data_IF_202454543164
#
_entry.id   IF_202454543164
#
_cell.length_a   1.000
_cell.length_b   1.000
_cell.length_c   1.000
_cell.angle_alpha   90.00
_cell.angle_beta   90.00
_cell.angle_gamma   90.00
#
_symmetry.space_group_name_H-M   'P 1'
#
loop_
_entity.id
_entity.type
_entity.pdbx_description
1 polymer ?
#
# COMPACT_ATOMS: atom_id res chain seq x y z
N UNK A 1 -7.46 9.91 10.36
CA UNK A 1 -7.89 8.50 10.80
C UNK A 1 -7.75 7.12 9.90
N UNK A 2 -7.77 7.06 8.63
CA UNK A 2 -7.71 6.22 7.82
C UNK A 2 -6.52 5.69 7.47
N UNK A 3 -5.13 6.69 7.47
CA UNK A 3 -3.40 6.67 7.37
C UNK A 3 -3.18 5.66 8.60
N UNK A 4 -4.04 6.65 9.64
CA UNK A 4 -3.34 5.31 11.39
C UNK A 4 -3.98 3.97 11.76
N UNK A 5 -5.43 3.67 10.84
CA UNK A 5 -5.84 2.63 10.35
C UNK A 5 -5.00 1.93 10.10
N UNK A 6 -4.66 2.12 8.59
CA UNK A 6 -3.09 1.40 7.77
C UNK A 6 -2.01 1.20 8.25
N UNK A 7 -1.91 1.76 9.60
CA UNK A 7 -0.38 1.52 10.29
C UNK A 7 -0.58 0.52 11.39
N UNK A 8 -1.78 0.65 12.06
CA UNK A 8 -2.03 -0.28 12.59
C UNK A 8 -2.44 -1.72 12.57
N UNK A 9 -2.90 -1.56 11.16
CA UNK A 9 -3.27 -2.91 10.34
C UNK A 9 -2.05 -3.21 9.73
N UNK A 10 -0.92 -2.74 9.35
CA UNK A 10 0.30 -3.33 9.15
C UNK A 10 1.11 -3.96 10.81
N UNK A 11 1.12 -3.08 11.48
CA UNK A 11 1.80 -3.53 13.06
C UNK A 11 0.89 -5.02 13.33
N UNK A 12 -0.92 -5.16 13.08
CA UNK A 12 -0.86 -6.29 13.24
C UNK A 12 -0.58 -7.52 12.60
N UNK A 13 -0.34 -6.97 11.04
CA UNK A 13 -0.06 -8.30 10.03
C UNK A 13 1.78 -8.22 10.30
N UNK A 14 2.43 -7.26 11.18
CA UNK A 14 4.37 -7.71 11.70
C UNK A 14 3.75 -9.02 13.02
N UNK A 15 2.88 -8.56 13.93
CA UNK A 15 2.62 -9.59 14.63
C UNK A 15 2.29 -10.64 14.39
N UNK A 16 1.48 -11.17 13.69
CA UNK A 16 0.86 -12.07 13.08
C UNK A 16 1.88 -12.67 12.12
N UNK A 17 2.50 -12.09 11.38
CA UNK A 17 4.21 -12.49 10.70
C UNK A 17 4.91 -13.31 11.30
N UNK A 18 5.30 -12.84 13.05
CA UNK A 18 6.47 -13.04 13.72
C UNK A 18 5.64 -14.25 14.25
N UNK A 19 4.28 -14.63 14.84
CA UNK A 19 3.76 -15.96 15.42
C UNK A 19 4.05 -16.79 14.34
N UNK A 20 3.70 -16.59 13.10
CA UNK A 20 3.56 -17.77 12.31
C UNK A 20 5.04 -18.22 11.82
N UNK A 21 6.09 -17.11 11.92
CA UNK A 21 6.94 -18.10 11.62
C UNK A 21 7.63 -18.72 12.99
N UNK A 22 7.22 -18.26 14.64
CA UNK A 22 7.65 -19.21 15.54
C UNK A 22 6.99 -20.59 15.65
N UNK A 23 5.81 -20.88 15.10
CA UNK A 23 4.58 -21.76 15.30
C UNK A 23 5.16 -22.41 13.97
N UNK A 24 6.05 -22.21 12.79
CA UNK A 24 6.59 -23.19 11.60
C UNK A 24 7.93 -23.24 11.82
N UNK A 25 8.33 -23.18 13.45
CA UNK A 25 9.50 -23.39 13.99
C UNK A 25 10.94 -22.43 13.35
N UNK A 26 11.07 -21.17 12.61
CA UNK A 26 11.50 -20.82 12.44
C UNK A 26 12.48 -20.22 13.68
N UNK A 27 14.21 -20.24 13.29
CA UNK A 27 14.81 -19.77 14.43
C UNK A 27 15.05 -18.18 14.41
N UNK A 28 15.41 -17.64 15.38
CA UNK A 28 15.63 -16.05 15.96
C UNK A 28 14.40 -15.31 15.37
N UNK A 29 14.78 -13.86 15.19
CA UNK A 29 13.89 -12.85 14.40
C UNK A 29 14.25 -12.50 12.79
N UNK A 30 13.21 -12.17 12.00
CA UNK A 30 13.38 -11.95 10.84
C UNK A 30 14.39 -10.95 10.55
N UNK A 31 15.27 -10.77 8.77
CA UNK A 31 16.01 -9.96 8.94
C UNK A 31 15.68 -8.23 8.96
N UNK A 32 16.28 -7.44 9.55
CA UNK A 32 16.11 -6.64 9.60
C UNK A 32 15.49 -5.51 8.09
N UNK A 33 15.42 -6.07 6.63
CA UNK A 33 15.26 -5.56 5.91
C UNK A 33 13.45 -5.81 5.55
N UNK A 34 13.01 -6.46 6.22
CA UNK A 34 11.68 -6.87 6.55
C UNK A 34 10.68 -5.63 7.31
N UNK A 35 11.68 -4.84 8.57
CA UNK A 35 11.26 -3.64 8.88
C UNK A 35 11.13 -2.56 7.76
N UNK A 36 12.28 -2.86 6.85
CA UNK A 36 12.08 -1.50 5.70
C UNK A 36 11.02 -1.64 4.86
N UNK A 37 10.79 -2.82 4.30
CA UNK A 37 9.88 -3.48 3.97
C UNK A 37 8.25 -3.05 4.01
N UNK A 38 8.31 -3.61 5.53
CA UNK A 38 6.70 -2.51 6.32
C UNK A 38 6.51 -1.81 6.43
N UNK A 39 7.58 -0.98 6.58
CA UNK A 39 7.18 0.57 6.65
C UNK A 39 6.67 1.51 5.04
N UNK A 40 8.02 0.56 3.86
CA UNK A 40 7.27 0.85 2.52
C UNK A 40 5.75 0.72 1.92
N UNK A 41 6.18 -0.79 2.83
CA UNK A 41 4.14 -1.24 2.29
C UNK A 41 3.33 -0.40 3.22
N UNK A 42 3.94 0.38 4.33
CA UNK A 42 2.41 0.78 5.02
C UNK A 42 2.43 2.25 4.09
N UNK A 43 3.32 2.88 3.10
CA UNK A 43 3.36 3.92 2.65
C UNK A 43 2.52 3.96 1.19
N UNK A 44 2.82 2.81 0.64
CA UNK A 44 1.90 2.46 -0.58
C UNK A 44 0.80 2.15 -0.36
N UNK A 45 0.20 1.41 1.01
CA UNK A 45 -1.21 1.38 1.57
C UNK A 45 -1.69 2.53 1.92
N UNK A 46 -1.01 3.60 2.25
CA UNK A 46 -1.23 4.84 2.35
C UNK A 46 -1.73 5.78 1.16
N UNK A 47 -1.50 5.31 -0.01
CA UNK A 47 -1.63 5.58 -2.03
C UNK A 47 -2.85 4.81 -1.77
N UNK A 48 -3.00 3.98 -1.31
CA UNK A 48 -4.28 3.15 -1.80
C UNK A 48 -5.62 3.41 -1.03
N UNK A 49 -5.46 3.65 0.41
CA UNK A 49 -5.94 4.62 0.93
C UNK A 49 -6.81 5.74 1.19
N UNK A 50 -5.82 6.21 0.49
CA UNK A 50 -6.22 8.09 -0.04
C UNK A 50 -7.12 7.77 -1.14
N UNK A 51 -7.03 6.82 -2.19
CA UNK A 51 -7.95 6.81 -3.62
C UNK A 51 -9.20 6.11 -2.97
N UNK A 52 -9.39 5.26 -1.90
CA UNK A 52 -10.59 4.48 -1.58
C UNK A 52 -11.09 5.45 -0.30
N UNK A 53 -10.74 6.20 0.10
CA UNK A 53 -10.61 7.44 0.90
C UNK A 53 -11.88 8.51 -0.28
N UNK A 54 -11.28 8.87 -1.67
CA UNK A 54 -11.65 9.48 -2.07
C UNK A 54 -13.70 8.83 -2.50
N UNK A 55 -12.93 7.62 -3.12
CA UNK A 55 -14.17 6.69 -4.09
C UNK A 55 -15.22 6.84 -2.94
N UNK A 56 -14.85 6.31 -2.00
CA UNK A 56 -15.91 6.55 -0.43
C UNK A 56 -16.70 7.63 -0.45
N UNK A 57 -16.05 8.70 -0.07
CA UNK A 57 -16.47 9.91 -0.13
C UNK A 57 -17.53 10.83 -1.23
N UNK A 58 -17.31 10.35 -2.05
CA UNK A 58 -17.92 10.55 -3.36
C UNK A 58 -18.94 9.83 -3.76
N UNK A 59 -19.09 8.62 -3.74
CA UNK A 59 -20.20 7.82 -3.71
C UNK A 59 -20.51 6.82 -2.95
N UNK A 60 -21.73 7.31 -2.54
CA UNK A 60 -23.03 7.12 -1.47
C UNK A 60 -22.99 5.29 -1.56
N UNK A 61 -22.90 4.74 -2.24
CA UNK A 61 -22.87 3.23 -2.26
C UNK A 61 -21.52 2.77 -1.89
N UNK A 62 -21.48 1.83 -0.80
CA UNK A 62 -20.65 1.34 -0.28
C UNK A 62 -20.03 -0.43 -1.19
N UNK A 63 -21.08 -0.94 -1.94
CA UNK A 63 -20.39 -2.04 -2.96
C UNK A 63 -19.27 -1.10 -3.70
N UNK A 64 -19.32 0.02 -4.45
CA UNK A 64 -18.21 0.40 -5.38
C UNK A 64 -16.95 0.92 -4.86
N UNK A 65 -16.99 1.56 -3.91
CA UNK A 65 -15.36 1.32 -3.21
C UNK A 65 -14.47 -0.32 -2.88
N UNK A 66 -15.51 -1.10 -2.50
CA UNK A 66 -14.85 -2.48 -2.27
C UNK A 66 -14.17 -2.86 -3.45
N UNK A 67 -15.16 -2.99 -4.57
CA UNK A 67 -14.92 -3.14 -6.02
C UNK A 67 -14.00 -3.07 -6.22
N UNK A 68 -13.66 -1.48 -6.40
CA UNK A 68 -12.39 -0.95 -6.76
C UNK A 68 -11.21 -1.32 -5.84
N UNK A 69 -11.23 -1.44 -4.94
CA UNK A 69 -10.86 -1.70 -4.10
C UNK A 69 -9.73 -2.95 -4.25
N UNK A 70 -10.33 -3.96 -4.65
CA UNK A 70 -10.72 -5.49 -5.09
C UNK A 70 -10.02 -5.68 -6.32
N UNK A 71 -10.47 -4.76 -7.35
CA UNK A 71 -9.94 -4.59 -9.21
C UNK A 71 -8.48 -3.47 -8.64
N UNK A 72 -8.52 -3.07 -7.98
CA UNK A 72 -7.47 -2.14 -7.95
C UNK A 72 -6.07 -3.34 -7.04
N UNK A 73 -6.74 -4.02 -6.32
CA UNK A 73 -5.96 -5.10 -5.70
C UNK A 73 -4.98 -5.85 -6.62
N UNK A 74 -6.05 -6.75 -7.17
CA UNK A 74 -5.84 -7.73 -8.64
C UNK A 74 -4.89 -6.99 -9.83
N UNK A 75 -4.96 -6.13 -10.06
CA UNK A 75 -4.40 -5.32 -11.64
C UNK A 75 -3.18 -4.42 -10.49
N UNK A 76 -2.96 -3.81 -9.20
CA UNK A 76 -1.68 -3.68 -8.81
C UNK A 76 -0.82 -5.39 -8.70
N UNK A 77 -1.13 -6.10 -8.01
CA UNK A 77 -0.65 -7.46 -8.16
C UNK A 77 0.02 -7.39 -9.67
N UNK A 78 -0.59 -7.55 -10.41
CA UNK A 78 -0.23 -7.88 -11.86
C UNK A 78 0.95 -6.91 -12.62
N UNK A 79 0.91 -5.61 -12.30
CA UNK A 79 1.40 -4.37 -12.61
C UNK A 79 2.69 -4.11 -11.78
N UNK A 80 2.92 -4.61 -10.61
CA UNK A 80 4.11 -5.15 -10.07
C UNK A 80 4.80 -5.69 -10.39
N UNK A 81 4.42 -6.57 -11.42
CA UNK A 81 5.35 -7.61 -11.74
C UNK A 81 6.25 -6.77 -13.40
N UNK A 82 5.78 -5.81 -14.00
CA UNK A 82 5.73 -5.16 -15.06
C UNK A 82 6.82 -3.61 -14.61
N UNK A 83 7.70 -3.32 -15.70
CA UNK A 83 8.63 -2.19 -15.16
C UNK A 83 7.93 -0.80 -15.12
N UNK A 84 6.28 -0.86 -15.33
CA UNK A 84 5.37 0.01 -14.94
C UNK A 84 4.78 0.43 -14.06
N UNK A 85 5.32 -0.46 -12.99
CA UNK A 85 4.54 -1.08 -12.01
C UNK A 85 4.72 0.20 -10.92
N UNK A 86 5.96 0.65 -10.95
CA UNK A 86 6.51 2.13 -9.98
C UNK A 86 4.92 3.14 -10.09
N UNK A 87 4.54 3.21 -11.32
CA UNK A 87 3.87 4.57 -11.86
C UNK A 87 2.36 3.86 -11.70
N UNK A 88 2.24 2.93 -11.19
CA UNK A 88 0.76 2.61 -10.95
C UNK A 88 0.53 2.34 -9.44
N UNK A 89 -0.64 3.35 -8.79
CA UNK A 89 -1.05 3.59 -7.45
C UNK A 89 -1.32 2.10 -6.65
N UNK A 90 -1.97 1.26 -6.98
CA UNK A 90 -1.86 0.17 -6.44
C UNK A 90 -1.22 -1.37 -6.14
N UNK A 91 -0.13 -1.14 -7.41
CA UNK A 91 1.48 -1.79 -6.86
C UNK A 91 1.96 -1.12 -6.22
N UNK A 92 2.49 -0.03 -5.52
CA UNK A 92 3.30 0.76 -5.06
C UNK A 92 2.99 -0.38 -3.41
N UNK A 93 2.31 -0.92 -2.76
CA UNK A 93 2.57 -1.68 -2.10
C UNK A 93 2.87 -2.69 -1.66
N UNK A 94 2.37 -3.47 -2.85
CA UNK A 94 3.57 -4.41 -3.60
C UNK A 94 4.67 -4.34 -3.88
N UNK A 95 5.16 -3.21 -4.24
CA UNK A 95 6.93 -2.99 -4.95
C UNK A 95 7.39 -2.70 -3.41
N UNK A 96 6.81 -1.77 -2.73
CA UNK A 96 7.24 -1.31 -1.25
C UNK A 96 7.38 -2.50 0.07
N UNK A 97 6.70 -2.93 -0.15
CA UNK A 97 6.37 -4.40 0.80
C UNK A 97 7.59 -5.50 0.11
N UNK A 98 8.38 -5.56 -1.25
CA UNK A 98 8.95 -6.39 -1.28
C UNK A 98 8.33 -8.08 -1.82
N UNK A 99 7.08 -8.29 -1.36
CA UNK A 99 6.10 -8.95 -0.66
C UNK A 99 6.33 -10.47 -1.76
N UNK A 100 7.09 -10.35 -3.06
CA UNK A 100 6.84 -11.33 -4.43
C UNK A 100 8.08 -11.75 -4.63
N UNK A 101 9.18 -11.33 -3.99
CA UNK A 101 10.48 -11.61 -4.90
C UNK A 101 11.29 -11.43 -3.68
N UNK A 102 12.40 -12.48 -3.77
CA UNK A 102 13.44 -12.23 -2.66
C UNK A 102 14.69 -11.10 -3.02
N UNK A 103 14.62 -11.22 -4.37
CA UNK A 103 15.74 -10.00 -4.93
C UNK A 103 14.89 -8.33 -4.14
N UNK A 104 15.48 -7.54 -4.54
CA UNK A 104 15.18 -6.09 -4.01
C UNK A 104 14.14 -5.62 -5.26
N UNK A 105 12.59 -5.34 -5.51
CA UNK A 105 11.37 -5.10 -6.00
C UNK A 105 11.92 -3.80 -6.76
N UNK A 106 12.52 -2.84 -6.08
CA UNK A 106 12.52 -1.52 -5.88
C UNK A 106 14.33 -1.26 -6.85
N UNK A 107 15.64 -2.31 -6.45
CA UNK A 107 16.36 -2.16 -7.15
C UNK A 107 17.09 -0.85 -7.53
N UNK A 108 17.04 0.13 -6.81
CA UNK A 108 17.77 1.32 -6.67
C UNK A 108 16.84 2.54 -7.30
N UNK A 109 15.16 2.26 -7.31
CA UNK A 109 14.08 2.94 -7.62
C UNK A 109 13.50 3.74 -6.47
N UNK A 110 14.20 3.41 -5.27
CA UNK A 110 13.62 3.86 -3.89
C UNK A 110 13.15 5.39 -3.91
N UNK A 111 14.09 6.61 -4.21
CA UNK A 111 13.55 7.78 -4.30
C UNK A 111 12.36 7.80 -5.71
N UNK A 112 12.18 7.11 -6.47
CA UNK A 112 11.26 6.85 -7.19
C UNK A 112 9.97 6.84 -6.89
N UNK A 113 9.89 5.93 -5.89
CA UNK A 113 9.14 4.95 -5.27
C UNK A 113 7.92 6.49 -4.05
N UNK A 114 8.73 6.89 -3.40
CA UNK A 114 8.86 7.88 -2.97
C UNK A 114 7.94 9.00 -3.11
N UNK A 115 8.41 9.18 -4.40
CA UNK A 115 8.42 10.50 -4.90
C UNK A 115 6.62 10.49 -5.90
N UNK A 116 6.20 9.48 -6.34
CA UNK A 116 4.83 8.44 -6.60
C UNK A 116 4.13 8.38 -5.30
N UNK A 117 4.25 7.90 -4.33
CA UNK A 117 3.84 7.78 -3.14
C UNK A 117 3.43 9.31 -2.83
N UNK A 118 3.96 10.05 -2.10
CA UNK A 118 3.87 11.40 -2.11
C UNK A 118 3.30 11.98 -3.14
N UNK A 119 2.84 11.80 -4.64
CA UNK A 119 2.14 12.68 -5.76
C UNK A 119 0.89 11.87 -5.29
N UNK A 120 0.77 10.89 -5.54
CA UNK A 120 -0.82 10.31 -4.76
C UNK A 120 -1.61 10.69 -3.86
N UNK A 121 -0.67 10.62 -2.92
CA UNK A 121 -1.18 10.87 -1.31
C UNK A 121 -1.76 12.70 -1.63
N UNK A 122 -1.23 13.57 -2.13
CA UNK A 122 -1.40 14.98 -1.98
C UNK A 122 -2.21 14.71 -3.26
N UNK A 123 -2.72 14.38 -4.66
CA UNK A 123 -3.73 14.46 -6.20
C UNK A 123 -4.54 14.10 -5.27
N UNK A 124 -4.89 12.57 -4.44
CA UNK A 124 -6.41 12.52 -3.98
C UNK A 124 -6.88 13.11 -2.94
N UNK A 125 -6.08 13.52 -1.97
CA UNK A 125 -6.23 14.31 -0.74
C UNK A 125 -6.92 15.50 -1.25
N UNK A 126 -6.28 16.70 -2.44
CA UNK A 126 -6.39 17.45 -2.96
C UNK A 126 -7.78 17.44 -3.50
N UNK A 127 -7.44 16.64 -4.44
CA UNK A 127 -9.23 16.33 -4.97
C UNK A 127 -10.27 16.36 -3.95
N UNK A 128 -10.26 15.16 -3.49
CA UNK A 128 -11.33 15.30 -2.09
C UNK A 128 -11.55 16.41 -1.36
N UNK A 129 -10.95 17.17 -0.81
CA UNK A 129 -11.23 18.51 -0.47
C UNK A 129 -11.83 19.52 -1.39
N UNK A 130 -11.10 19.67 -2.52
CA UNK A 130 -12.11 20.25 -3.61
C UNK A 130 -13.25 20.17 -3.86
N UNK A 131 -13.49 18.23 -3.75
CA UNK A 131 -15.11 17.81 -4.27
C UNK A 131 -16.42 18.28 -2.97
N UNK A 132 -15.38 18.26 -1.71
CA UNK A 132 -16.16 18.21 -0.30
C UNK A 132 -16.57 19.89 -0.37
N UNK A 133 -15.37 20.10 -0.96
CA UNK A 133 -16.25 22.14 -0.27
C UNK A 133 -17.14 22.34 -1.55
N UNK A 134 -17.32 21.73 -2.53
CA UNK A 134 -18.14 22.10 -3.20
C UNK A 134 -19.70 21.34 -3.13
N UNK A 135 -19.65 20.52 -2.25
CA UNK A 135 -20.78 20.00 -1.77
C UNK A 135 -21.73 20.37 -0.61
#
# INVERSE_FOLDING_TARGET
MVCVITLLTQLWFTVLYLIAGKVVGLPGLPPIDILGWIFRGTIGGWVIATIQYLVASVISNFAIPVAVGLLGGISGLLMANTKAGIFYPYSLMVLGMNSNKDDNMLGGLLPTFFLFALFYILLFNLIGVRLLKKR
#
